data_IF_091727223136
#
_entry.id   IF_091727223136
#
_cell.length_a   1.000
_cell.length_b   1.000
_cell.length_c   1.000
_cell.angle_alpha   90.00
_cell.angle_beta   90.00
_cell.angle_gamma   90.00
#
_symmetry.space_group_name_H-M   'P 1'
#
loop_
_entity.id
_entity.type
_entity.pdbx_description
1 polymer ?
#
# COMPACT_ATOMS: atom_id res chain seq x y z
N UNK A 1 -26.57 -15.98 -4.38
CA UNK A 1 -25.32 -15.92 -3.62
C UNK A 1 -25.62 -14.91 -2.61
N UNK A 2 -24.69 -15.28 -1.20
CA UNK A 2 -24.91 -14.44 0.06
C UNK A 2 -23.97 -13.35 -0.47
N UNK A 3 -24.25 -11.85 0.06
CA UNK A 3 -23.20 -10.79 0.11
C UNK A 3 -21.57 -10.94 0.25
N UNK A 4 -21.56 -12.39 1.21
CA UNK A 4 -20.01 -12.42 1.35
C UNK A 4 -19.41 -13.39 0.39
N UNK A 5 -20.21 -14.27 -0.26
CA UNK A 5 -19.16 -15.26 -1.48
C UNK A 5 -19.40 -14.27 -2.48
N UNK A 6 -19.92 -13.06 -3.10
CA UNK A 6 -19.75 -11.57 -3.66
C UNK A 6 -17.97 -11.03 -3.42
N UNK A 7 -18.20 -10.98 -2.10
CA UNK A 7 -17.28 -10.65 -1.67
C UNK A 7 -15.79 -10.96 -1.69
N UNK A 8 -16.12 -12.67 -1.60
CA UNK A 8 -14.49 -13.25 -1.45
C UNK A 8 -14.15 -13.47 -2.87
N UNK A 9 -15.14 -13.36 -3.86
CA UNK A 9 -14.94 -13.81 -5.40
C UNK A 9 -14.33 -12.50 -6.01
N UNK A 10 -14.75 -11.39 -5.23
CA UNK A 10 -14.20 -9.54 -5.47
C UNK A 10 -12.43 -10.06 -5.26
N UNK A 11 -12.06 -10.40 -4.19
CA UNK A 11 -10.55 -10.88 -3.74
C UNK A 11 -9.66 -10.89 -5.14
N UNK A 12 -10.37 -11.94 -5.68
CA UNK A 12 -9.46 -12.96 -6.85
C UNK A 12 -8.66 -12.40 -7.97
N UNK A 13 -9.93 -10.70 -7.57
CA UNK A 13 -9.28 -10.09 -8.75
C UNK A 13 -8.25 -9.09 -8.39
N UNK A 14 -7.73 -9.02 -7.00
CA UNK A 14 -6.49 -8.34 -6.61
C UNK A 14 -5.09 -9.40 -7.46
N UNK A 15 -4.77 -10.75 -7.44
CA UNK A 15 -3.82 -11.04 -7.93
C UNK A 15 -3.98 -11.15 -9.74
N UNK A 16 -5.09 -10.71 -10.28
CA UNK A 16 -5.20 -10.73 -11.74
C UNK A 16 -4.58 -9.55 -12.17
N UNK A 17 -4.94 -8.34 -11.76
CA UNK A 17 -4.41 -7.05 -11.78
C UNK A 17 -3.19 -6.64 -11.41
N UNK A 18 -2.03 -7.45 -10.17
CA UNK A 18 -0.93 -7.62 -9.81
C UNK A 18 0.00 -8.54 -10.81
N UNK A 19 -0.68 -9.52 -11.43
CA UNK A 19 -0.33 -10.04 -12.40
C UNK A 19 0.11 -9.62 -13.87
N UNK A 20 -1.28 -9.02 -14.21
CA UNK A 20 -0.75 -7.94 -15.30
C UNK A 20 -0.14 -7.08 -15.21
N UNK A 21 0.15 -5.78 -13.92
CA UNK A 21 1.00 -5.05 -13.80
C UNK A 21 2.88 -5.63 -13.56
N UNK A 22 2.69 -6.74 -13.52
CA UNK A 22 4.09 -7.90 -13.44
C UNK A 22 4.56 -8.15 -14.81
N UNK A 23 3.70 -8.76 -15.49
CA UNK A 23 3.74 -9.00 -16.84
C UNK A 23 4.36 -7.72 -17.73
N UNK A 24 3.38 -6.59 -17.73
CA UNK A 24 3.90 -5.46 -18.12
C UNK A 24 4.91 -4.61 -17.70
N UNK A 25 5.24 -4.95 -16.87
CA UNK A 25 6.65 -4.23 -15.97
C UNK A 25 7.51 -5.08 -16.09
N UNK A 26 7.50 -6.35 -16.43
CA UNK A 26 8.68 -7.31 -16.97
C UNK A 26 9.04 -7.00 -18.68
N UNK A 27 7.86 -6.77 -19.15
CA UNK A 27 8.35 -6.17 -20.69
C UNK A 27 9.08 -5.30 -20.96
N UNK A 28 8.79 -4.57 -20.19
CA UNK A 28 9.57 -3.04 -20.37
C UNK A 28 10.61 -2.87 -19.05
N UNK A 29 11.11 -3.83 -18.43
CA UNK A 29 12.02 -3.98 -17.42
C UNK A 29 13.28 -3.52 -18.19
N UNK A 30 14.20 -2.90 -18.96
CA UNK A 30 14.65 -2.82 -19.72
C UNK A 30 14.97 -1.09 -19.75
N UNK A 31 13.57 -0.80 -19.79
CA UNK A 31 13.29 0.61 -20.39
C UNK A 31 12.85 1.62 -19.15
N UNK A 32 12.73 0.42 -17.51
CA UNK A 32 11.81 1.07 -16.49
C UNK A 32 13.09 2.31 -16.02
N UNK A 33 12.76 3.33 -15.91
CA UNK A 33 13.32 4.31 -14.93
C UNK A 33 13.61 3.64 -13.24
N UNK A 34 14.53 4.35 -12.55
CA UNK A 34 14.99 3.64 -10.90
C UNK A 34 13.67 3.42 -10.00
N UNK A 35 12.78 4.16 -10.31
CA UNK A 35 11.25 4.47 -9.61
C UNK A 35 10.46 3.87 -10.45
N UNK A 36 10.27 3.80 -11.20
CA UNK A 36 9.59 2.55 -11.84
C UNK A 36 9.71 1.13 -11.38
N UNK A 37 10.89 0.96 -11.65
CA UNK A 37 11.44 -0.31 -11.10
C UNK A 37 11.17 -0.96 -9.32
N UNK A 38 11.11 0.26 -9.06
CA UNK A 38 10.37 0.05 -7.54
C UNK A 38 9.44 -0.02 -7.39
N UNK A 39 8.65 0.82 -8.22
CA UNK A 39 6.79 0.27 -8.06
C UNK A 39 6.67 -0.95 -8.27
N UNK A 40 7.77 -1.16 -9.98
CA UNK A 40 7.22 -3.10 -10.25
C UNK A 40 7.76 -4.03 -9.10
N UNK A 41 9.18 -3.59 -8.60
CA UNK A 41 9.10 -4.47 -7.22
C UNK A 41 7.98 -4.29 -6.45
N UNK A 42 7.26 -3.50 -5.80
CA UNK A 42 6.51 -3.22 -5.24
C UNK A 42 5.44 -3.80 -5.46
N UNK A 43 4.84 -4.09 -6.35
CA UNK A 43 3.91 -4.62 -7.47
C UNK A 43 4.18 -6.32 -7.21
N UNK A 44 5.10 -6.55 -7.36
CA UNK A 44 5.52 -7.90 -7.24
C UNK A 44 5.76 -8.71 -5.58
N UNK A 45 6.34 -7.65 -4.92
CA UNK A 45 5.85 -7.77 -3.24
C UNK A 45 4.66 -7.93 -2.94
N UNK A 46 3.36 -6.86 -3.39
CA UNK A 46 2.34 -7.22 -3.12
C UNK A 46 1.85 -8.76 -3.45
N UNK A 47 1.93 -8.90 -4.42
CA UNK A 47 1.45 -10.36 -5.35
C UNK A 47 1.77 -11.37 -4.22
N UNK A 48 3.43 -11.33 -3.92
CA UNK A 48 3.80 -12.73 -2.73
C UNK A 48 3.25 -12.70 -1.92
N UNK A 49 2.79 -11.57 -1.19
CA UNK A 49 1.89 -11.35 0.30
C UNK A 49 0.61 -11.95 0.14
N UNK A 50 -0.53 -11.52 -1.56
CA UNK A 50 -1.34 -11.39 -1.54
C UNK A 50 -1.30 -13.67 -1.57
N UNK A 51 -0.85 -14.11 -2.59
CA UNK A 51 -0.71 -15.64 -2.37
C UNK A 51 -0.16 -16.25 -1.17
N UNK A 52 0.81 -15.53 -0.19
CA UNK A 52 1.13 -15.85 0.78
C UNK A 52 -0.10 -15.76 2.15
N UNK A 53 -0.71 -15.05 2.24
CA UNK A 53 -2.13 -14.93 2.62
C UNK A 53 -2.99 -15.77 2.57
N UNK A 54 -3.37 -16.19 1.03
CA UNK A 54 -4.12 -17.55 0.63
C UNK A 54 -3.27 -19.12 1.22
N UNK A 55 -2.43 -19.28 1.18
CA UNK A 55 -1.54 -20.48 1.76
C UNK A 55 -1.79 -20.32 3.46
N UNK A 56 -1.49 -19.67 3.48
CA UNK A 56 -1.43 -19.18 5.65
C UNK A 56 -2.44 -19.26 6.12
N UNK A 57 -3.76 -18.77 5.24
CA UNK A 57 -5.09 -19.00 5.66
C UNK A 57 -5.60 -20.37 5.27
N UNK A 58 -5.06 -21.71 4.59
CA UNK A 58 -5.34 -22.78 4.27
C UNK A 58 -4.51 -23.68 5.57
N UNK A 59 -3.21 -23.66 5.84
CA UNK A 59 -2.29 -24.00 6.42
C UNK A 59 -2.61 -24.05 8.06
N UNK A 60 -2.73 -22.69 8.48
CA UNK A 60 -3.18 -22.30 9.84
C UNK A 60 -4.33 -21.31 10.57
N UNK A 61 -4.87 -21.32 9.54
CA UNK A 61 -6.28 -20.33 9.59
C UNK A 61 -5.94 -19.11 10.23
N UNK A 62 -4.59 -18.81 9.90
CA UNK A 62 -4.53 -17.17 10.49
C UNK A 62 -3.32 -16.52 9.44
N UNK A 63 -3.78 -15.12 8.96
CA UNK A 63 -3.17 -15.01 8.24
C UNK A 63 -2.68 -13.12 8.93
N UNK A 64 -2.94 -12.68 10.20
CA UNK A 64 -3.18 -11.55 10.53
C UNK A 64 -1.23 -11.08 10.46
N UNK A 65 -0.37 -12.03 10.92
CA UNK A 65 1.22 -11.73 10.54
C UNK A 65 1.27 -11.02 9.23
N UNK A 66 0.67 -11.16 8.39
CA UNK A 66 0.77 -10.54 6.88
C UNK A 66 0.52 -9.07 6.66
N UNK A 67 -0.51 -8.73 7.64
CA UNK A 67 -0.45 -7.02 8.14
C UNK A 67 0.49 -6.26 8.05
N UNK A 68 1.79 -6.59 9.11
CA UNK A 68 2.35 -5.89 9.51
C UNK A 68 3.67 -6.25 8.38
N UNK A 69 4.03 -7.04 7.46
CA UNK A 69 4.82 -7.41 6.30
C UNK A 69 4.41 -6.34 5.26
N UNK A 70 3.17 -6.30 5.18
CA UNK A 70 2.60 -5.60 3.73
C UNK A 70 2.17 -4.04 4.23
N UNK A 71 2.27 -3.44 5.56
CA UNK A 71 2.76 -2.11 6.26
C UNK A 71 4.34 -1.63 6.44
N UNK A 72 5.01 -2.81 6.54
CA UNK A 72 6.45 -2.83 6.04
C UNK A 72 7.34 -2.44 5.17
N UNK A 73 6.47 -3.37 3.96
CA UNK A 73 6.51 -3.10 2.57
C UNK A 73 6.01 -1.87 2.09
N UNK A 74 4.94 -1.14 2.46
CA UNK A 74 4.16 0.25 1.91
C UNK A 74 5.38 1.05 2.58
N UNK A 75 6.06 1.33 3.78
CA UNK A 75 6.57 2.02 4.32
C UNK A 75 8.05 1.73 3.76
N UNK A 76 8.67 0.96 3.77
CA UNK A 76 10.24 1.10 2.70
C UNK A 76 10.04 1.37 1.69
N UNK A 77 9.22 0.82 0.96
CA UNK A 77 8.96 1.52 -0.67
C UNK A 77 8.39 3.01 -0.46
N UNK A 78 7.99 3.06 0.02
CA UNK A 78 7.45 4.73 -0.34
C UNK A 78 8.19 5.59 0.94
N UNK A 79 9.05 5.25 1.46
CA UNK A 79 10.01 5.95 2.13
C UNK A 79 11.39 5.83 1.32
N UNK A 80 11.33 5.09 0.33
CA UNK A 80 12.64 5.04 -0.26
C UNK A 80 12.26 5.61 -1.50
N UNK A 81 11.13 5.94 -2.38
CA UNK A 81 10.59 6.60 -3.57
C UNK A 81 10.33 8.61 -2.86
N UNK A 82 9.95 8.55 -1.67
CA UNK A 82 9.81 10.27 -1.75
C UNK A 82 11.11 10.47 -0.78
N UNK A 83 12.30 9.43 -0.51
CA UNK A 83 13.75 10.28 -0.16
C UNK A 83 14.70 10.65 -0.91
N UNK A 84 14.55 9.77 -2.48
CA UNK A 84 14.78 10.28 -3.90
C UNK A 84 14.55 11.52 -4.58
N UNK A 85 13.23 11.69 -4.62
CA UNK A 85 12.79 12.96 -4.97
C UNK A 85 12.80 14.15 -4.25
N UNK A 86 12.60 13.74 -2.39
CA UNK A 86 12.28 15.14 -2.16
C UNK A 86 13.29 16.14 -1.55
N UNK A 87 13.75 17.21 -1.39
CA UNK A 87 14.77 17.91 -0.26
C UNK A 87 15.25 17.54 0.63
N UNK A 88 13.78 17.66 1.42
CA UNK A 88 13.91 16.96 3.10
C UNK A 88 14.23 16.38 3.26
N UNK A 89 15.30 15.46 2.78
CA UNK A 89 15.84 13.85 3.03
C UNK A 89 15.60 13.42 4.58
N UNK A 90 16.29 14.09 5.39
CA UNK A 90 16.16 14.09 6.94
C UNK A 90 14.71 13.26 7.13
N UNK A 91 13.84 14.86 7.17
CA UNK A 91 12.39 14.16 7.52
C UNK A 91 11.56 13.19 6.86
N UNK A 92 11.86 12.57 5.47
CA UNK A 92 11.50 11.34 5.19
C UNK A 92 12.17 10.08 6.03
N UNK A 93 13.12 10.28 6.31
CA UNK A 93 14.40 9.37 6.72
C UNK A 93 13.69 8.60 8.72
N UNK A 94 13.49 9.91 9.13
CA UNK A 94 13.17 9.81 10.38
C UNK A 94 11.37 9.64 9.99
N UNK A 95 10.48 9.99 9.36
CA UNK A 95 9.10 9.10 9.61
C UNK A 95 9.30 7.79 8.93
N UNK A 96 10.23 7.78 8.36
CA UNK A 96 10.43 5.95 7.88
C UNK A 96 10.75 5.39 9.38
N UNK A 97 11.80 5.52 9.41
CA UNK A 97 12.52 5.12 10.98
C UNK A 97 11.59 4.84 12.16
N UNK A 98 10.94 6.06 12.46
CA UNK A 98 9.71 6.08 13.40
C UNK A 98 8.73 4.90 13.14
N UNK A 99 7.92 4.87 12.02
CA UNK A 99 7.00 4.25 11.63
C UNK A 99 7.67 2.51 11.33
N UNK A 100 8.43 2.45 11.56
CA UNK A 100 9.94 1.06 11.07
C UNK A 100 9.94 0.53 12.62
N UNK A 101 9.73 1.34 13.57
CA UNK A 101 10.26 1.25 14.65
C UNK A 101 8.50 0.48 15.53
N UNK A 102 7.56 1.30 15.10
CA UNK A 102 6.49 1.06 15.40
C UNK A 102 5.93 -0.36 15.39
N UNK A 103 6.15 -0.53 14.22
CA UNK A 103 5.81 -2.10 13.00
C UNK A 103 6.28 -2.83 13.94
N UNK A 104 7.51 -2.73 14.47
CA UNK A 104 8.58 -3.85 15.18
C UNK A 104 8.08 -4.02 16.94
N UNK A 105 8.00 -2.86 17.48
CA UNK A 105 7.68 -3.03 18.84
C UNK A 105 6.26 -3.47 18.85
N UNK A 106 4.93 -3.18 17.83
CA UNK A 106 4.19 -3.99 17.88
C UNK A 106 3.83 -5.07 17.45
N UNK A 107 4.53 -5.72 16.84
CA UNK A 107 5.16 -7.00 16.42
C UNK A 107 5.24 -7.95 17.49
N UNK A 108 6.06 -7.07 18.44
CA UNK A 108 6.78 -8.13 19.43
C UNK A 108 5.69 -8.18 20.46
N UNK A 109 4.57 -7.23 21.18
CA UNK A 109 3.75 -7.26 21.72
C UNK A 109 2.89 -7.67 21.38
N UNK A 110 1.70 -7.62 20.33
CA UNK A 110 1.16 -8.56 19.52
C UNK A 110 0.69 -9.80 20.02
N UNK A 111 0.16 -10.65 20.41
CA UNK A 111 0.20 -12.17 20.31
C UNK A 111 -1.06 -12.63 19.07
N UNK A 112 -0.05 -12.70 18.06
CA UNK A 112 -0.60 -13.06 16.68
C UNK A 112 -1.54 -14.10 16.60
N UNK A 113 -1.71 -15.46 17.52
CA UNK A 113 -2.14 -16.67 17.69
C UNK A 113 -4.03 -16.32 18.55
N UNK A 114 -4.08 -15.02 19.34
CA UNK A 114 -4.95 -14.46 19.84
C UNK A 114 -5.59 -13.45 18.78
N UNK A 115 -6.62 -14.06 17.96
CA UNK A 115 -7.33 -13.33 16.40
C UNK A 115 -8.52 -12.30 17.52
N UNK A 116 -8.78 -12.48 19.13
CA UNK A 116 -10.40 -11.83 19.19
C UNK A 116 -9.38 -10.52 19.70
N UNK A 117 -8.17 -10.62 20.42
CA UNK A 117 -6.99 -9.68 20.83
C UNK A 117 -6.35 -8.83 19.97
N UNK A 118 -6.39 -9.40 18.60
CA UNK A 118 -5.76 -8.60 17.85
C UNK A 118 -6.37 -6.96 17.33
N UNK A 119 -5.17 -6.11 17.22
CA UNK A 119 -5.69 -5.33 17.62
C UNK A 119 -4.39 -4.80 16.52
N UNK A 120 -4.62 -3.79 15.13
CA UNK A 120 -3.16 -3.47 14.14
C UNK A 120 -3.32 -1.75 13.74
N UNK A 121 -2.61 -1.45 14.91
CA UNK A 121 -2.45 0.26 14.71
C UNK A 121 -1.23 0.65 13.82
N UNK A 122 -0.26 -0.40 13.61
CA UNK A 122 0.71 -0.25 12.77
C UNK A 122 0.49 0.26 11.32
N UNK A 123 -0.77 -0.24 10.61
CA UNK A 123 -1.03 0.31 9.47
C UNK A 123 -1.93 1.83 9.32
N UNK A 124 -2.33 2.46 10.41
CA UNK A 124 -2.90 3.56 10.73
C UNK A 124 -1.24 4.27 10.60
N UNK A 125 -0.43 3.79 11.56
CA UNK A 125 0.85 4.76 11.26
C UNK A 125 1.77 4.76 10.42
N UNK A 126 1.86 3.90 9.70
CA UNK A 126 2.03 3.03 7.74
C UNK A 126 1.20 4.31 7.22
N UNK A 127 0.35 4.31 6.77
CA UNK A 127 -0.47 5.42 5.94
C UNK A 127 -0.89 6.50 6.88
N UNK A 128 -0.29 7.19 7.70
CA UNK A 128 -0.50 8.18 8.55
C UNK A 128 1.33 8.87 7.86
N UNK A 129 1.94 7.62 7.88
CA UNK A 129 3.80 8.54 7.50
C UNK A 129 3.37 8.80 6.20
N UNK A 130 2.84 8.09 5.17
CA UNK A 130 3.22 7.96 3.53
C UNK A 130 2.13 9.39 3.45
N UNK A 131 1.24 9.37 3.86
CA UNK A 131 0.24 11.02 3.85
C UNK A 131 1.66 11.97 4.41
N UNK A 132 2.12 11.74 5.15
CA UNK A 132 3.28 12.77 5.47
C UNK A 132 4.35 13.39 5.07
N UNK A 133 4.87 12.30 4.28
CA UNK A 133 5.52 12.49 3.08
C UNK A 133 5.10 12.71 1.66
N UNK A 134 3.84 12.65 1.38
CA UNK A 134 2.94 12.79 0.42
C UNK A 134 2.99 14.58 0.33
N UNK A 135 2.17 14.96 1.74
CA UNK A 135 2.11 16.36 2.20
C UNK A 135 3.52 17.15 1.76
N UNK A 136 4.48 16.77 2.54
CA UNK A 136 5.91 17.57 2.81
C UNK A 136 6.45 17.73 0.81
N UNK A 137 6.44 16.27 0.27
CA UNK A 137 6.57 16.76 -1.44
C UNK A 137 5.86 17.83 -1.83
N UNK A 138 4.38 18.16 -1.70
CA UNK A 138 3.40 18.79 -2.60
C UNK A 138 4.05 20.30 -1.77
N UNK A 139 4.26 20.44 -0.61
CA UNK A 139 4.70 21.84 -0.25
C UNK A 139 5.99 22.30 -0.58
N UNK A 140 7.29 21.19 -1.17
CA UNK A 140 8.25 21.43 -1.79
C UNK A 140 7.92 22.20 -2.86
N UNK A 141 6.89 21.43 -3.60
CA UNK A 141 6.74 21.42 -5.01
C UNK A 141 6.33 23.46 -4.94
N UNK A 142 5.51 23.37 -4.13
CA UNK A 142 4.37 25.14 -4.41
C UNK A 142 5.85 25.92 -3.74
N UNK A 143 6.69 25.13 -3.25
CA UNK A 143 7.40 26.53 -2.74
C UNK A 143 8.82 27.14 -3.57
N UNK A 144 8.70 26.01 -4.12
CA UNK A 144 10.16 26.05 -4.49
C UNK A 144 10.20 25.69 -6.39
N UNK A 145 9.18 26.47 -6.48
CA UNK A 145 9.12 26.72 -8.62
C UNK A 145 9.97 25.80 -9.12
N UNK A 146 10.25 24.69 -9.18
CA UNK A 146 10.73 23.95 -10.07
C UNK A 146 9.99 22.63 -10.67
N UNK A 147 9.94 22.55 -11.82
CA UNK A 147 8.96 21.44 -12.14
C UNK A 147 9.51 19.99 -11.96
N UNK A 148 8.25 19.46 -10.97
CA UNK A 148 8.48 17.98 -10.78
C UNK A 148 7.56 17.49 -12.06
N UNK A 149 8.39 16.36 -12.85
CA UNK A 149 7.73 15.61 -13.60
C UNK A 149 6.27 15.46 -13.75
N UNK A 150 5.57 15.43 -14.49
CA UNK A 150 4.04 15.92 -14.41
C UNK A 150 3.96 14.29 -13.19
N UNK A 151 4.68 13.00 -13.96
CA UNK A 151 4.38 11.18 -13.34
C UNK A 151 4.18 11.49 -12.37
N UNK A 152 5.24 11.81 -11.60
CA UNK A 152 5.83 11.77 -10.20
C UNK A 152 4.39 13.01 -9.52
N UNK A 153 4.03 14.21 -9.42
CA UNK A 153 3.20 14.48 -9.53
C UNK A 153 1.83 13.69 -9.23
N UNK A 154 1.28 12.95 -9.92
CA UNK A 154 0.61 11.88 -10.31
C UNK A 154 0.55 11.20 -9.04
N UNK A 155 2.03 10.25 -9.59
CA UNK A 155 2.10 9.30 -8.36
C UNK A 155 2.07 9.85 -7.07
N UNK A 156 2.22 11.15 -6.69
CA UNK A 156 2.46 11.15 -5.23
C UNK A 156 1.15 11.64 -5.33
N UNK A 157 0.00 12.30 -5.99
CA UNK A 157 -1.35 12.37 -5.79
C UNK A 157 -2.37 11.14 -5.81
N UNK A 158 -1.93 10.11 -6.48
CA UNK A 158 -2.17 8.89 -5.87
C UNK A 158 -2.06 8.05 -4.96
N UNK A 159 -1.03 8.18 -3.80
CA UNK A 159 -0.44 7.84 -2.90
C UNK A 159 -1.34 8.78 -2.00
N UNK A 160 -1.43 10.04 -1.75
CA UNK A 160 -1.58 11.10 -1.45
C UNK A 160 -3.43 10.50 -0.68
N UNK A 161 -3.72 10.60 -2.28
CA UNK A 161 -5.17 9.76 -1.97
C UNK A 161 -5.77 8.31 -1.57
N UNK A 162 -4.63 7.39 -1.79
CA UNK A 162 -5.35 6.09 -0.86
C UNK A 162 -4.45 5.97 -0.23
N UNK A 163 -3.69 6.36 0.56
CA UNK A 163 -3.39 6.77 2.09
C UNK A 163 -4.06 7.26 2.71
N UNK A 164 -4.45 8.09 2.33
CA UNK A 164 -5.42 9.25 3.01
C UNK A 164 -6.70 8.29 3.36
N UNK A 165 -7.30 7.59 2.04
CA UNK A 165 -8.45 7.08 2.34
C UNK A 165 -8.43 5.68 3.32
N UNK A 166 -6.95 5.27 3.30
CA UNK A 166 -6.90 3.82 4.05
C UNK A 166 -6.79 4.60 5.40
N UNK A 167 -5.91 5.62 6.01
CA UNK A 167 -5.90 5.91 7.05
C UNK A 167 -7.53 6.57 7.82
N UNK A 168 -8.57 6.75 6.85
CA UNK A 168 -10.20 7.04 7.15
C UNK A 168 -10.77 5.98 7.56
N UNK A 169 -10.71 4.66 6.42
CA UNK A 169 -10.34 3.44 6.78
C UNK A 169 -10.53 2.27 8.02
N UNK A 170 -9.30 2.46 8.58
CA UNK A 170 -8.65 2.23 9.43
C UNK A 170 -8.79 2.65 11.18
N UNK A 171 -8.83 4.20 11.19
CA UNK A 171 -9.39 4.53 11.96
C UNK A 171 -10.34 3.81 12.82
N UNK A 172 -11.96 3.44 11.92
CA UNK A 172 -13.07 3.13 12.65
C UNK A 172 -12.88 1.52 12.96
N UNK A 173 -11.75 1.08 12.51
CA UNK A 173 -11.48 -0.47 12.51
C UNK A 173 -11.72 -1.41 14.26
N UNK A 174 -11.24 -0.37 14.87
CA UNK A 174 -11.62 -1.33 16.55
C UNK A 174 -12.86 -1.13 17.18
N UNK A 175 -13.45 0.06 16.32
CA UNK A 175 -15.06 0.09 16.94
C UNK A 175 -15.84 -1.07 15.89
N UNK A 176 -15.69 -0.82 14.58
CA UNK A 176 -15.97 -2.34 13.56
C UNK A 176 -16.11 -3.75 14.03
N UNK A 177 -15.73 -3.83 15.13
CA UNK A 177 -15.10 -5.21 16.13
C UNK A 177 -16.49 -5.47 16.43
N UNK A 178 -17.43 -4.76 16.49
CA UNK A 178 -18.28 -4.58 17.63
C UNK A 178 -19.87 -4.04 17.09
N UNK A 179 -19.38 -4.34 15.86
CA UNK A 179 -20.39 -3.82 14.72
C UNK A 179 -21.43 -5.07 14.29
N UNK A 180 -22.59 -4.69 13.40
CA UNK A 180 -23.60 -5.65 12.53
C UNK A 180 -22.18 -5.94 11.64
N UNK A 181 -22.32 -7.33 11.09
CA UNK A 181 -21.23 -7.77 10.46
C UNK A 181 -21.15 -6.86 9.00
N UNK A 182 -22.48 -6.55 8.61
CA UNK A 182 -23.01 -6.12 6.70
C UNK A 182 -22.10 -4.65 7.05
N UNK A 183 -21.80 -3.89 8.15
CA UNK A 183 -21.19 -2.91 7.76
C UNK A 183 -19.71 -2.91 7.91
N UNK A 184 -19.48 -3.99 8.52
CA UNK A 184 -17.55 -4.48 7.77
C UNK A 184 -17.73 -4.98 7.01
N UNK A 185 -18.37 -5.76 6.18
CA UNK A 185 -18.12 -6.36 5.13
C UNK A 185 -17.99 -4.98 3.70
N UNK A 186 -19.29 -4.05 3.85
CA UNK A 186 -19.19 -3.03 3.16
C UNK A 186 -17.88 -2.09 3.22
N UNK A 187 -17.17 -2.17 4.53
CA UNK A 187 -16.12 -1.46 4.47
C UNK A 187 -15.10 -1.89 3.63
N UNK A 188 -15.08 -3.20 3.70
CA UNK A 188 -13.94 -4.25 3.04
C UNK A 188 -14.24 -4.13 1.73
N UNK A 189 -14.93 -4.06 1.14
CA UNK A 189 -15.23 -4.04 -0.29
C UNK A 189 -14.78 -2.76 -0.90
N UNK A 190 -15.12 -1.78 0.20
CA UNK A 190 -15.10 -0.44 -0.68
C UNK A 190 -13.08 -0.33 -0.63
N UNK A 191 -12.43 -1.09 0.47
CA UNK A 191 -11.39 -0.68 0.72
C UNK A 191 -10.42 -1.80 -0.68
N UNK A 192 -11.21 -2.93 -0.79
CA UNK A 192 -10.58 -3.76 -1.93
C UNK A 192 -10.90 -2.64 -3.24
N UNK A 193 -11.85 -2.46 -3.48
CA UNK A 193 -11.88 -1.29 -4.99
C UNK A 193 -11.19 -0.39 -4.63
N UNK A 194 -10.51 0.61 -3.84
CA UNK A 194 -9.34 1.31 -3.07
C UNK A 194 -8.16 0.65 -3.73
N UNK A 195 -7.88 -0.59 -3.46
CA UNK A 195 -6.75 -1.26 -3.42
C UNK A 195 -6.50 -1.96 -5.15
N UNK A 196 -7.21 -2.07 -5.92
CA UNK A 196 -7.68 -2.39 -7.29
C UNK A 196 -7.44 -1.20 -8.17
N UNK A 197 -7.91 0.01 -7.73
CA UNK A 197 -7.72 1.45 -8.70
C UNK A 197 -6.43 1.46 -7.82
N UNK A 198 -5.81 1.41 -7.11
CA UNK A 198 -4.26 2.01 -6.84
C UNK A 198 -3.06 0.98 -7.88
N UNK A 199 -3.27 0.08 -7.57
CA UNK A 199 -2.58 -1.19 -7.95
C UNK A 199 -2.83 -0.61 -9.73
N UNK A 200 -3.93 -0.67 -10.34
CA UNK A 200 -4.25 -0.19 -11.60
C UNK A 200 -3.88 0.90 -12.11
N UNK A 201 -3.80 2.25 -10.95
CA UNK A 201 -2.97 3.59 -11.07
C UNK A 201 -1.22 3.32 -11.47
N UNK A 202 -0.59 2.35 -10.87
CA UNK A 202 1.14 2.16 -10.68
C UNK A 202 1.06 1.22 -12.05
N UNK A 203 0.32 0.24 -12.41
CA UNK A 203 0.25 -0.46 -13.78
C UNK A 203 0.87 -0.03 -14.80
N UNK A 204 -0.38 1.37 -14.92
CA UNK A 204 -0.41 2.54 -16.00
C UNK A 204 0.63 3.19 -16.03
N UNK A 205 1.48 3.81 -14.73
CA UNK A 205 2.91 4.36 -14.54
C UNK A 205 3.54 3.49 -15.28
N UNK A 206 3.54 2.66 -14.89
CA UNK A 206 4.79 1.24 -14.91
C UNK A 206 4.43 1.37 -16.50
N UNK A 207 3.58 0.96 -17.43
CA UNK A 207 3.66 0.93 -18.81
C UNK A 207 3.37 2.32 -19.52
N UNK A 208 2.89 3.82 -18.80
CA UNK A 208 3.91 4.51 -19.56
C UNK A 208 5.21 4.74 -19.85
N UNK A 209 5.86 5.01 -18.56
CA UNK A 209 7.21 4.74 -18.65
C UNK A 209 8.04 4.29 -19.63
N UNK A 210 7.16 2.89 -19.72
CA UNK A 210 8.30 2.35 -20.64
C UNK A 210 8.11 2.64 -22.02
N UNK A 211 6.79 2.70 -22.53
CA UNK A 211 6.15 2.98 -24.16
C UNK A 211 7.18 4.63 -24.44
N UNK A 212 7.42 5.76 -23.20
CA UNK A 212 7.87 6.78 -23.75
C UNK A 212 9.17 6.70 -24.06
N UNK A 213 10.57 6.12 -23.36
CA UNK A 213 11.64 5.82 -23.79
C UNK A 213 11.93 4.91 -24.74
N UNK A 214 11.08 4.95 -25.75
CA UNK A 214 11.14 4.55 -27.70
C UNK A 214 11.87 5.44 -28.58
#
# INVERSE_FOLDING_TARGET
MSFQQYAEYLTYISPIILCFGIIIGALYFNKLDKIHRVLWAYLIGCLIIDLSSRILSQLDNNNLVLFFVVGLLDLLIFTYIYYKVTKRKLIVLLIGIIGVIFIAVELIQTNVDDVQAFQEYSSVVVSFSIVSMSILLLTESLTHAKPMPQYFSFLNMACLVFFAFQLIFLLPLNFLINEDLMAVYFIWVLRIIFLFTFYSILTSLIWKNGKILK
#
